data_IF_076506085849
#
_entry.id   IF_076506085849
#
_cell.length_a   1.000
_cell.length_b   1.000
_cell.length_c   1.000
_cell.angle_alpha   90.00
_cell.angle_beta   90.00
_cell.angle_gamma   90.00
#
_symmetry.space_group_name_H-M   'P 1'
#
loop_
_entity.id
_entity.type
_entity.pdbx_description
1 polymer ?
#
# COMPACT_ATOMS: atom_id res chain seq x y z
N UNK A 1 8.30 -13.77 11.73
CA UNK A 1 6.64 -12.79 12.43
C UNK A 1 6.08 -11.99 11.20
N UNK A 2 5.07 -12.13 10.97
CA UNK A 2 3.74 -11.74 10.02
C UNK A 2 4.12 -10.13 10.13
N UNK A 3 4.58 -9.63 8.77
CA UNK A 3 4.21 -8.50 8.93
C UNK A 3 2.82 -7.72 9.11
N UNK A 4 2.82 -6.94 10.09
CA UNK A 4 1.31 -6.17 10.48
C UNK A 4 0.58 -5.41 9.37
N UNK A 5 1.77 -4.83 8.56
CA UNK A 5 1.71 -3.88 7.34
C UNK A 5 2.06 -4.06 6.04
N UNK A 6 1.54 -4.03 5.39
CA UNK A 6 1.93 -4.11 3.73
C UNK A 6 2.06 -2.72 2.68
N UNK A 7 3.34 -2.39 2.24
CA UNK A 7 3.78 -0.99 1.16
C UNK A 7 3.78 -1.39 -0.08
N UNK A 8 3.38 -0.62 -0.65
CA UNK A 8 4.08 -0.20 -2.11
C UNK A 8 4.37 1.14 -2.30
N UNK A 9 5.60 0.95 -3.31
CA UNK A 9 6.15 2.30 -3.99
C UNK A 9 5.64 2.50 -5.26
N UNK A 10 4.85 3.65 -5.65
CA UNK A 10 4.26 3.49 -7.01
C UNK A 10 5.71 5.02 -7.71
N UNK A 11 6.51 4.25 -8.36
CA UNK A 11 7.68 5.64 -8.94
C UNK A 11 6.93 6.43 -10.15
N UNK A 12 7.33 7.59 -9.87
CA UNK A 12 7.88 8.54 -11.42
C UNK A 12 8.46 9.77 -10.05
N UNK A 13 9.88 9.43 -10.99
CA UNK A 13 11.42 9.98 -10.65
C UNK A 13 10.67 11.02 -9.85
N UNK A 14 10.22 11.90 -9.73
CA UNK A 14 9.93 13.84 -9.59
C UNK A 14 8.80 13.75 -8.16
N UNK A 15 8.63 12.84 -7.55
CA UNK A 15 7.75 13.10 -6.27
C UNK A 15 8.08 12.28 -4.92
N UNK A 16 8.50 12.70 -3.78
CA UNK A 16 9.13 12.00 -2.81
C UNK A 16 8.20 11.46 -1.79
N UNK A 17 7.15 11.42 -2.21
CA UNK A 17 5.81 10.76 -1.84
C UNK A 17 5.09 9.55 -1.97
N UNK A 18 5.32 8.57 -2.88
CA UNK A 18 4.69 7.83 -3.56
C UNK A 18 4.31 6.47 -3.08
N UNK A 19 4.65 6.43 -1.48
CA UNK A 19 4.65 5.27 -0.60
C UNK A 19 3.60 4.97 0.12
N UNK A 20 3.07 4.22 -0.07
CA UNK A 20 1.40 3.89 0.54
C UNK A 20 1.39 2.85 1.76
N UNK A 21 0.97 2.53 2.23
CA UNK A 21 0.39 1.18 3.01
C UNK A 21 -0.95 0.87 2.53
N UNK A 22 -0.92 -0.50 2.22
CA UNK A 22 -2.17 -0.98 1.13
C UNK A 22 -2.95 -1.86 2.44
N UNK A 23 -4.62 -1.89 1.89
CA UNK A 23 -5.19 -2.58 2.71
C UNK A 23 -6.56 -3.05 1.66
N UNK A 24 -6.51 -4.65 2.23
CA UNK A 24 -7.56 -4.64 1.40
C UNK A 24 -7.75 -6.08 2.00
N UNK A 25 -9.12 -6.80 1.45
CA UNK A 25 -9.27 -8.49 1.68
C UNK A 25 -8.65 -9.27 1.98
N UNK A 26 -7.41 -9.56 0.92
CA UNK A 26 -6.24 -10.59 1.08
C UNK A 26 -5.25 -10.21 1.19
N UNK A 27 -4.13 -10.83 1.95
CA UNK A 27 -2.83 -10.63 2.38
C UNK A 27 -2.41 -10.31 0.86
N UNK A 28 -1.45 -9.53 0.37
CA UNK A 28 -0.20 -9.87 -0.91
C UNK A 28 0.41 -10.99 -1.07
N UNK A 29 1.10 -11.57 -0.05
CA UNK A 29 1.46 -12.89 0.36
C UNK A 29 0.89 -14.32 -0.54
N UNK A 30 -0.49 -13.98 0.17
CA UNK A 30 -1.89 -15.02 -0.41
C UNK A 30 -2.08 -15.05 -1.93
N UNK A 31 -1.45 -13.55 -2.71
CA UNK A 31 -2.50 -13.88 -4.03
C UNK A 31 -1.45 -14.71 -4.88
N UNK A 32 -2.41 -15.43 -5.54
CA UNK A 32 -2.05 -16.38 -6.83
C UNK A 32 -2.62 -16.54 -8.16
N UNK A 33 -2.61 -16.84 -9.28
CA UNK A 33 -3.56 -17.44 -10.72
C UNK A 33 -4.80 -17.20 -10.24
N UNK A 34 -5.18 -17.84 -9.34
CA UNK A 34 -6.26 -18.11 -8.81
C UNK A 34 -7.05 -17.07 -7.99
N UNK A 35 -6.48 -16.26 -7.57
CA UNK A 35 -7.35 -15.37 -6.79
C UNK A 35 -7.97 -14.29 -7.56
N UNK A 36 -8.12 -13.95 -9.34
CA UNK A 36 -8.11 -13.22 -9.82
C UNK A 36 -7.40 -11.90 -9.76
N UNK A 37 -8.56 -10.75 -9.77
CA UNK A 37 -7.89 -9.41 -9.34
C UNK A 37 -8.12 -8.60 -8.46
N UNK A 38 -7.25 -8.73 -7.46
CA UNK A 38 -7.71 -7.92 -6.26
C UNK A 38 -7.30 -6.53 -6.17
N UNK A 39 -7.98 -6.23 -5.25
CA UNK A 39 -8.26 -4.57 -4.85
C UNK A 39 -7.50 -4.12 -3.38
N UNK A 40 -6.14 -3.24 -3.27
CA UNK A 40 -6.03 -2.78 -2.61
C UNK A 40 -6.29 -1.07 -2.40
N UNK A 41 -7.11 -0.70 -0.98
CA UNK A 41 -6.67 0.51 -0.95
C UNK A 41 -5.68 1.57 -0.42
N UNK A 42 -5.20 2.50 -0.72
CA UNK A 42 -3.98 3.28 -0.17
C UNK A 42 -4.08 3.98 0.40
N UNK A 43 -3.01 4.63 1.47
CA UNK A 43 -3.25 5.21 2.35
C UNK A 43 -1.59 5.46 2.53
N UNK A 44 -1.84 6.72 3.36
CA UNK A 44 -0.52 7.38 3.56
C UNK A 44 -0.06 6.85 5.24
N UNK A 45 1.47 6.38 5.42
CA UNK A 45 1.76 5.74 6.32
C UNK A 45 1.87 7.15 7.71
N UNK A 46 1.66 6.95 8.71
CA UNK A 46 2.11 7.94 9.89
C UNK A 46 3.15 6.67 11.17
N UNK A 47 4.38 7.25 10.97
CA UNK A 47 4.99 6.71 12.44
C UNK A 47 4.49 7.55 13.76
N UNK A 48 4.44 6.91 14.61
CA UNK A 48 4.32 7.09 15.76
C UNK A 48 5.36 6.73 17.11
N UNK A 49 5.29 7.37 18.25
CA UNK A 49 5.79 6.48 19.94
C UNK A 49 4.49 6.68 20.46
N UNK A 50 4.59 5.82 21.21
CA UNK A 50 3.49 5.49 22.81
C UNK A 50 2.55 6.54 22.82
N UNK A 51 2.89 8.61 22.23
CA UNK A 51 1.42 9.20 22.90
C UNK A 51 1.38 9.81 21.34
N UNK A 52 0.50 9.42 21.08
CA UNK A 52 -0.20 10.40 19.51
C UNK A 52 0.20 11.41 19.06
N UNK A 53 0.40 12.97 20.41
CA UNK A 53 0.87 14.16 19.92
C UNK A 53 2.06 14.35 20.17
N UNK A 54 2.99 12.95 19.84
CA UNK A 54 4.30 13.62 19.67
C UNK A 54 4.83 13.48 18.19
N UNK A 55 5.79 14.60 17.80
CA UNK A 55 6.08 14.45 16.35
C UNK A 55 7.26 13.57 16.45
N UNK A 56 7.81 12.46 15.26
CA UNK A 56 8.34 11.64 14.90
C UNK A 56 9.85 12.15 14.51
N UNK A 57 10.67 13.46 14.41
CA UNK A 57 11.85 13.86 14.36
C UNK A 57 12.58 14.59 15.59
N UNK A 58 11.83 13.99 16.44
CA UNK A 58 12.35 14.69 17.62
C UNK A 58 12.89 12.93 18.40
N UNK A 59 14.61 12.75 18.80
CA UNK A 59 15.34 11.74 18.95
C UNK A 59 14.64 10.81 19.80
N UNK A 60 14.67 9.47 20.25
CA UNK A 60 14.54 8.68 21.53
C UNK A 60 14.41 9.48 22.39
N UNK A 61 13.59 10.02 23.14
CA UNK A 61 13.19 10.40 24.35
C UNK A 61 13.27 9.87 25.70
N UNK A 62 12.48 8.68 25.95
CA UNK A 62 12.87 7.54 26.76
C UNK A 62 12.55 6.32 26.18
N UNK A 63 13.59 5.28 27.30
CA UNK A 63 14.13 3.74 26.72
C UNK A 63 12.89 2.93 26.20
N UNK A 64 11.70 3.20 26.35
CA UNK A 64 10.72 2.28 26.20
C UNK A 64 9.78 2.84 24.97
N UNK A 65 10.32 3.56 24.31
CA UNK A 65 9.64 4.51 23.03
C UNK A 65 9.57 3.36 22.05
N UNK A 66 8.42 2.95 21.84
CA UNK A 66 8.28 1.97 20.69
C UNK A 66 7.61 2.85 19.32
N UNK A 67 8.48 2.78 18.24
CA UNK A 67 7.77 2.84 16.47
C UNK A 67 6.50 2.39 16.06
N UNK A 68 5.72 2.68 16.38
CA UNK A 68 4.65 2.29 15.24
C UNK A 68 4.32 2.87 14.34
N UNK A 69 3.43 1.77 13.42
CA UNK A 69 3.03 2.50 11.71
C UNK A 69 1.30 2.12 12.23
N UNK A 70 0.88 3.39 11.44
CA UNK A 70 -0.62 3.31 11.24
C UNK A 70 -1.08 3.73 10.07
N UNK A 71 -2.05 3.38 9.44
CA UNK A 71 -2.49 4.04 8.18
C UNK A 71 -3.26 5.74 8.91
N UNK A 72 -3.21 6.58 7.83
CA UNK A 72 -3.42 8.12 8.05
C UNK A 72 -3.88 8.37 7.52
N UNK A 73 -5.60 8.94 7.49
CA UNK A 73 -6.47 9.61 7.08
C UNK A 73 -7.29 8.77 6.36
N UNK A 74 -7.97 9.48 5.02
CA UNK A 74 -8.58 8.81 4.17
C UNK A 74 -7.65 7.68 2.60
N UNK A 75 -8.54 7.25 2.67
CA UNK A 75 -7.65 6.60 1.22
C UNK A 75 -7.39 7.86 0.34
N UNK A 76 -6.74 7.15 -0.16
CA UNK A 76 -6.17 8.17 -1.73
C UNK A 76 -5.82 7.70 -2.98
N UNK A 77 -6.54 6.54 -2.90
CA UNK A 77 -6.57 5.90 -4.49
C UNK A 77 -6.88 3.97 -4.22
N UNK A 78 -7.00 3.30 -5.16
CA UNK A 78 -6.90 1.99 -5.15
C UNK A 78 -5.66 1.30 -5.78
N UNK A 79 -5.42 0.16 -5.97
CA UNK A 79 -3.96 -0.24 -6.80
C UNK A 79 -4.85 -1.71 -7.16
N UNK A 80 -4.80 -2.29 -8.28
CA UNK A 80 -5.55 -3.20 -8.75
C UNK A 80 -3.94 -4.10 -9.00
N UNK A 81 -4.22 -5.28 -8.40
CA UNK A 81 -3.15 -6.41 -8.71
C UNK A 81 -3.88 -8.02 -9.01
N UNK A 82 -3.21 -8.39 -10.24
CA UNK A 82 -3.53 -9.98 -11.16
C UNK A 82 -2.36 -10.61 -11.27
N UNK A 83 -2.59 -11.90 -10.61
CA UNK A 83 -0.92 -12.79 -11.04
C UNK A 83 -1.81 -13.58 -12.80
N UNK A 84 -1.32 -13.58 -13.54
CA UNK A 84 -1.69 -13.42 -15.01
C UNK A 84 -1.01 -15.02 -15.12
N UNK A 85 0.34 -15.42 -14.31
CA UNK A 85 1.04 -16.36 -14.49
C UNK A 85 2.01 -15.96 -13.08
N UNK A 86 2.48 -17.88 -13.07
CA UNK A 86 3.72 -17.25 -11.92
C UNK A 86 5.05 -16.62 -12.15
N UNK A 87 5.29 -15.64 -11.07
CA UNK A 87 5.87 -14.41 -11.75
C UNK A 87 5.29 -13.23 -12.38
N UNK A 88 4.08 -13.73 -13.21
CA UNK A 88 4.26 -12.29 -13.79
C UNK A 88 2.71 -11.34 -13.19
N UNK A 89 3.15 -10.53 -13.05
CA UNK A 89 2.03 -9.74 -12.23
C UNK A 89 1.65 -8.65 -13.02
N UNK A 90 -0.18 -8.08 -13.23
CA UNK A 90 -0.65 -6.95 -14.10
C UNK A 90 -1.04 -5.87 -12.74
N UNK A 91 -0.55 -4.89 -13.36
CA UNK A 91 -0.69 -3.87 -12.07
C UNK A 91 -1.57 -2.38 -12.33
N UNK A 92 -2.39 -2.29 -11.55
CA UNK A 92 -2.46 -0.32 -12.16
C UNK A 92 -3.05 0.80 -11.16
N UNK A 93 -3.02 1.37 -10.72
CA UNK A 93 -3.00 2.59 -9.61
C UNK A 93 -4.12 3.54 -9.95
N UNK A 94 -5.56 4.15 -9.14
CA UNK A 94 -5.74 4.82 -9.63
C UNK A 94 -5.74 5.91 -8.46
N UNK A 95 -5.27 6.61 -8.20
CA UNK A 95 -5.31 8.21 -7.24
C UNK A 95 -6.26 8.46 -7.68
N UNK A 96 -7.20 9.00 -6.18
CA UNK A 96 -8.57 9.86 -5.92
C UNK A 96 -9.67 8.73 -6.22
N UNK A 97 -9.30 7.18 -6.44
CA UNK A 97 -10.69 6.35 -6.78
C UNK A 97 -10.70 5.64 -5.84
N UNK A 98 -12.00 5.18 -5.47
CA UNK A 98 -12.46 4.10 -4.86
C UNK A 98 -12.86 3.04 -5.17
N UNK A 99 -13.03 2.05 -4.03
CA UNK A 99 -13.10 0.10 -4.42
C UNK A 99 -14.89 -0.05 -4.88
N UNK A 100 -15.41 1.30 -4.78
CA UNK A 100 -16.85 1.39 -5.25
C UNK A 100 -17.08 1.69 -6.18
N UNK A 101 -16.24 2.22 -7.10
CA UNK A 101 -16.08 2.88 -8.32
C UNK A 101 -15.93 1.17 -9.14
N UNK A 102 -17.07 1.25 -9.91
CA UNK A 102 -16.87 0.21 -11.16
C UNK A 102 -15.43 0.32 -12.42
N UNK A 103 -14.50 0.17 -11.75
CA UNK A 103 -13.24 0.03 -12.39
C UNK A 103 -12.87 -1.44 -12.25
N UNK A 104 -11.79 -1.43 -14.02
CA UNK A 104 -11.60 -2.34 -14.40
C UNK A 104 -9.79 -1.60 -14.80
N UNK A 105 -9.11 -2.89 -15.00
CA UNK A 105 -7.88 -2.48 -15.98
C UNK A 105 -8.01 -1.98 -17.33
N UNK A 106 -7.63 -0.57 -17.42
CA UNK A 106 -7.36 -0.06 -18.46
C UNK A 106 -5.98 -0.31 -19.62
N UNK A 107 -5.85 0.64 -20.81
CA UNK A 107 -4.83 0.02 -21.38
C UNK A 107 -3.24 0.90 -20.98
N UNK A 108 -3.70 0.95 -19.81
CA UNK A 108 -2.26 1.57 -19.20
C UNK A 108 -1.70 0.67 -17.84
N UNK A 109 -2.52 -0.35 -17.66
CA UNK A 109 -1.78 -1.50 -16.74
C UNK A 109 -0.60 -1.58 -17.31
N UNK A 110 0.63 -2.25 -16.20
CA UNK A 110 1.90 -2.01 -16.63
C UNK A 110 1.64 -4.21 -16.15
N UNK A 111 3.32 -4.32 -17.03
CA UNK A 111 3.24 -5.97 -16.64
C UNK A 111 4.50 -6.01 -15.76
N UNK A 112 4.37 -6.43 -14.84
CA UNK A 112 6.23 -6.68 -14.14
C UNK A 112 6.12 -8.29 -13.83
N UNK A 113 7.57 -8.89 -14.58
CA UNK A 113 7.96 -10.15 -14.78
C UNK A 113 9.09 -10.02 -13.25
N UNK A 114 9.34 -10.99 -12.40
CA UNK A 114 9.81 -11.21 -11.76
C UNK A 114 11.45 -12.20 -11.86
#
# INVERSE_FOLDING_TARGET
MNPSYWRVGIGHLSVDDNVFLIQGNTEPVNVTVNSGVVFYELYHSRVYKNDYNTEWWKEPKKEKDVYRVQYLGDSKGIIMFEMLENRLLKSEVFIGKSKTDNIDFSENAKLYER
#
